data_IF_840585598432
#
_entry.id   IF_840585598432
#
_cell.length_a   1.000
_cell.length_b   1.000
_cell.length_c   1.000
_cell.angle_alpha   90.00
_cell.angle_beta   90.00
_cell.angle_gamma   90.00
#
_symmetry.space_group_name_H-M   'P 1'
#
loop_
_entity.id
_entity.type
_entity.pdbx_description
1 polymer ?
#
# COMPACT_ATOMS: atom_id res chain seq x y z
N UNK A 1 4.47 -3.88 -7.81
CA UNK A 1 4.54 -3.04 -7.37
C UNK A 1 6.13 -2.77 -6.95
N UNK A 2 6.88 -2.03 -7.40
CA UNK A 2 8.68 -1.92 -6.82
C UNK A 2 8.38 -2.08 -5.60
N UNK A 3 9.46 -2.58 -4.70
CA UNK A 3 9.67 -2.25 -3.29
C UNK A 3 10.57 -1.27 -3.25
N UNK A 4 9.75 -0.44 -2.18
CA UNK A 4 10.21 1.07 -1.78
C UNK A 4 11.63 0.81 -1.52
N UNK A 5 12.99 1.69 -1.36
CA UNK A 5 14.30 1.45 -1.06
C UNK A 5 14.00 1.45 0.18
N UNK A 6 13.48 1.81 0.66
CA UNK A 6 12.69 2.48 2.45
C UNK A 6 12.49 0.54 3.47
N UNK A 7 12.17 -0.02 2.43
CA UNK A 7 11.36 -1.07 2.72
C UNK A 7 12.37 -1.93 2.30
N UNK A 8 13.18 -2.33 1.58
CA UNK A 8 14.16 -3.80 1.44
C UNK A 8 14.48 -4.40 2.42
N UNK A 9 14.90 -3.85 3.63
CA UNK A 9 15.41 -4.75 4.37
C UNK A 9 14.18 -5.45 5.56
N UNK A 10 12.95 -5.24 5.06
CA UNK A 10 12.02 -5.82 5.72
C UNK A 10 11.84 -7.50 4.82
N UNK A 11 12.06 -7.69 3.88
CA UNK A 11 12.38 -8.63 2.87
C UNK A 11 13.82 -9.79 3.31
N UNK A 12 13.74 -11.03 2.87
CA UNK A 12 14.89 -11.64 3.39
C UNK A 12 15.59 -11.31 1.80
N UNK A 13 17.33 -11.59 2.40
CA UNK A 13 17.81 -11.72 1.44
C UNK A 13 17.90 -12.42 -0.21
N UNK A 14 16.89 -13.58 -0.17
CA UNK A 14 16.87 -14.14 -1.20
C UNK A 14 15.38 -14.06 -1.69
N UNK A 15 14.67 -12.59 -1.34
CA UNK A 15 13.20 -12.41 -1.55
C UNK A 15 13.58 -12.57 -3.32
N UNK A 16 14.35 -12.79 -4.17
CA UNK A 16 14.38 -12.55 -5.54
C UNK A 16 14.11 -13.98 -6.03
N UNK A 17 14.56 -15.08 -5.21
CA UNK A 17 14.33 -16.07 -5.33
C UNK A 17 12.71 -16.86 -5.26
N UNK A 18 13.38 -16.10 -3.67
CA UNK A 18 11.45 -16.74 -3.50
C UNK A 18 10.31 -16.30 -3.98
N UNK A 19 10.11 -15.22 -4.74
CA UNK A 19 9.69 -14.40 -5.79
C UNK A 19 9.65 -14.88 -7.22
N UNK A 20 10.44 -15.13 -6.92
CA UNK A 20 11.10 -16.26 -8.26
C UNK A 20 9.57 -17.44 -8.44
N UNK A 21 10.08 -18.12 -7.61
CA UNK A 21 9.15 -19.71 -6.99
C UNK A 21 8.11 -19.37 -6.73
N UNK A 22 7.64 -18.74 -6.52
CA UNK A 22 6.04 -17.94 -6.09
C UNK A 22 5.84 -17.83 -7.62
N UNK A 23 6.18 -16.91 -8.70
CA UNK A 23 5.58 -16.48 -9.42
C UNK A 23 5.55 -17.26 -10.72
N UNK A 24 7.08 -18.44 -11.18
CA UNK A 24 7.04 -18.98 -12.18
C UNK A 24 7.11 -20.30 -11.79
N UNK A 25 7.85 -20.78 -10.63
CA UNK A 25 7.44 -22.35 -10.07
C UNK A 25 6.25 -22.55 -9.88
N UNK A 26 5.33 -22.36 -8.20
CA UNK A 26 3.68 -22.64 -7.95
C UNK A 26 2.76 -22.15 -8.83
N UNK A 27 2.84 -20.90 -9.28
CA UNK A 27 2.03 -20.17 -10.21
C UNK A 27 2.44 -20.57 -11.97
N UNK A 28 3.21 -20.94 -12.30
CA UNK A 28 3.34 -21.37 -13.76
C UNK A 28 3.04 -20.04 -14.64
N UNK A 29 3.72 -18.77 -14.08
CA UNK A 29 3.64 -17.27 -14.50
C UNK A 29 2.29 -17.26 -14.93
N UNK A 30 1.14 -17.71 -14.20
CA UNK A 30 -0.54 -16.79 -14.23
C UNK A 30 -0.62 -16.63 -13.10
N UNK A 31 -1.55 -15.59 -13.24
CA UNK A 31 -1.87 -15.00 -11.65
C UNK A 31 -2.67 -16.29 -11.19
N UNK A 32 -2.77 -16.26 -9.77
CA UNK A 32 -3.27 -16.85 -8.68
C UNK A 32 -4.68 -16.71 -8.71
N UNK A 33 -5.47 -15.40 -9.12
CA UNK A 33 -6.72 -14.94 -8.96
C UNK A 33 -7.55 -14.79 -9.88
N UNK A 34 -6.90 -14.45 -11.44
CA UNK A 34 -7.68 -14.61 -12.68
C UNK A 34 -6.90 -15.22 -13.57
N UNK A 35 -5.63 -15.91 -13.19
CA UNK A 35 -5.35 -17.09 -14.44
C UNK A 35 -4.65 -16.52 -15.74
N UNK A 36 -4.38 -14.68 -15.86
CA UNK A 36 -4.04 -14.42 -16.70
C UNK A 36 -2.33 -14.65 -16.53
N UNK A 37 -1.80 -14.79 -18.13
CA UNK A 37 -0.41 -14.99 -18.26
C UNK A 37 0.64 -13.75 -18.17
N UNK A 38 1.54 -14.27 -17.26
CA UNK A 38 2.66 -13.08 -17.57
C UNK A 38 3.20 -12.58 -18.83
N UNK A 39 3.70 -11.34 -18.85
CA UNK A 39 4.34 -11.30 -19.87
C UNK A 39 3.12 -10.93 -21.69
N UNK A 40 2.39 -11.57 -21.15
CA UNK A 40 1.32 -10.86 -22.47
C UNK A 40 0.49 -10.24 -22.53
N UNK A 41 -0.09 -9.88 -23.89
CA UNK A 41 -0.85 -8.59 -23.59
C UNK A 41 -2.52 -9.55 -24.18
N UNK A 42 -3.06 -8.63 -22.86
CA UNK A 42 -4.83 -9.82 -22.90
C UNK A 42 -5.99 -8.74 -23.27
N UNK A 43 -6.62 -9.06 -24.12
CA UNK A 43 -8.38 -8.15 -24.44
C UNK A 43 -8.49 -8.39 -23.07
N UNK A 44 -9.54 -7.03 -22.48
CA UNK A 44 -10.75 -6.92 -21.45
C UNK A 44 -11.67 -5.88 -21.85
N UNK A 45 -12.26 -5.73 -21.11
CA UNK A 45 -13.77 -5.24 -21.09
C UNK A 45 -13.86 -4.03 -20.11
N UNK A 46 -12.73 -3.60 -19.04
CA UNK A 46 -12.23 -2.88 -17.71
C UNK A 46 -13.14 -3.48 -16.69
N UNK A 47 -13.88 -3.97 -16.80
CA UNK A 47 -14.73 -4.71 -15.20
C UNK A 47 -13.86 -5.84 -15.00
N UNK A 48 -12.76 -6.14 -15.84
CA UNK A 48 -12.52 -7.41 -15.42
C UNK A 48 -12.76 -8.61 -16.26
N UNK A 49 -13.63 -8.69 -17.03
CA UNK A 49 -13.75 -9.48 -17.78
C UNK A 49 -12.49 -9.73 -18.85
N UNK A 50 -12.11 -10.81 -19.55
CA UNK A 50 -10.83 -11.08 -19.92
C UNK A 50 -10.93 -12.34 -20.91
N UNK A 51 -10.04 -11.64 -22.03
CA UNK A 51 -10.39 -13.22 -23.16
C UNK A 51 -9.01 -13.76 -23.26
N UNK A 52 -9.17 -15.16 -22.61
CA UNK A 52 -8.17 -16.23 -22.52
C UNK A 52 -8.02 -16.46 -24.04
N UNK A 53 -6.36 -16.57 -24.77
CA UNK A 53 -6.26 -16.79 -25.76
C UNK A 53 -5.71 -18.27 -26.09
N UNK A 54 -5.29 -18.72 -24.73
CA UNK A 54 -4.98 -20.14 -24.78
C UNK A 54 -6.04 -21.22 -24.91
N UNK A 55 -7.64 -20.86 -24.16
CA UNK A 55 -8.41 -21.85 -24.43
C UNK A 55 -9.45 -20.76 -24.86
N UNK A 56 -9.45 -19.81 -25.68
CA UNK A 56 -10.02 -19.43 -26.77
C UNK A 56 -11.46 -19.08 -25.92
N UNK A 57 -11.47 -18.66 -25.13
CA UNK A 57 -13.01 -17.75 -24.00
C UNK A 57 -12.75 -17.06 -23.09
N UNK A 58 -14.08 -16.02 -22.82
CA UNK A 58 -14.23 -14.72 -22.06
C UNK A 58 -13.74 -15.50 -20.45
N UNK A 59 -12.85 -15.33 -19.50
CA UNK A 59 -13.02 -15.35 -18.23
C UNK A 59 -13.96 -13.89 -17.79
N UNK A 60 -14.36 -14.14 -16.17
CA UNK A 60 -14.58 -13.07 -15.44
C UNK A 60 -13.16 -12.33 -14.66
N UNK A 61 -13.53 -11.37 -13.44
CA UNK A 61 -12.23 -10.92 -12.60
C UNK A 61 -11.70 -11.70 -11.98
N UNK A 62 -12.21 -13.40 -11.65
CA UNK A 62 -11.50 -14.37 -11.06
C UNK A 62 -11.14 -15.57 -11.76
N UNK A 63 -11.02 -15.28 -12.84
CA UNK A 63 -10.55 -16.40 -14.19
C UNK A 63 -11.94 -17.66 -14.44
N UNK A 64 -12.89 -17.32 -14.12
CA UNK A 64 -14.17 -18.37 -14.29
C UNK A 64 -14.38 -17.94 -15.40
N UNK A 65 -14.70 -19.12 -16.54
CA UNK A 65 -16.04 -19.49 -17.98
C UNK A 65 -16.43 -18.11 -18.10
N UNK A 66 -17.30 -17.54 -18.87
CA UNK A 66 -18.36 -16.99 -18.82
C UNK A 66 -18.43 -17.11 -20.63
N UNK A 67 -20.01 -16.37 -20.96
CA UNK A 67 -20.27 -15.77 -22.41
C UNK A 67 -20.49 -15.05 -22.24
N UNK A 68 -19.67 -14.20 -23.03
CA UNK A 68 -20.48 -12.20 -23.06
C UNK A 68 -21.36 -12.30 -24.16
N UNK A 69 -22.39 -11.65 -24.18
CA UNK A 69 -23.34 -11.50 -24.89
C UNK A 69 -23.06 -10.85 -26.00
N UNK A 70 -23.99 -10.11 -27.10
CA UNK A 70 -23.91 -9.36 -27.99
C UNK A 70 -23.26 -7.71 -27.27
N UNK A 71 -22.02 -7.87 -26.87
CA UNK A 71 -21.75 -6.45 -26.97
C UNK A 71 -21.19 -6.07 -28.13
N UNK A 72 -21.23 -4.30 -28.63
CA UNK A 72 -19.92 -4.10 -29.21
C UNK A 72 -18.46 -4.17 -28.68
N UNK A 73 -18.10 -5.51 -28.75
CA UNK A 73 -17.02 -5.75 -28.53
C UNK A 73 -15.68 -4.86 -29.17
N UNK A 74 -15.97 -4.88 -30.39
CA UNK A 74 -14.75 -3.45 -31.13
C UNK A 74 -14.44 -2.08 -30.23
N UNK A 75 -15.76 -1.39 -29.78
CA UNK A 75 -15.60 -0.65 -29.07
C UNK A 75 -15.18 -0.29 -28.03
N UNK A 76 -15.47 -1.18 -26.93
CA UNK A 76 -14.61 -1.02 -25.74
C UNK A 76 -13.42 -1.91 -25.26
N UNK A 77 -13.05 -3.01 -25.84
CA UNK A 77 -12.04 -3.95 -25.37
C UNK A 77 -11.04 -2.76 -25.47
N UNK A 78 -10.11 -3.24 -24.17
CA UNK A 78 -8.61 -2.55 -24.14
C UNK A 78 -7.96 -3.47 -23.98
N UNK A 79 -6.50 -3.50 -24.07
CA UNK A 79 -5.36 -3.97 -23.85
C UNK A 79 -4.46 -3.62 -23.13
N UNK A 80 -3.94 -4.94 -22.00
CA UNK A 80 -3.25 -4.29 -21.38
C UNK A 80 -2.07 -5.61 -21.17
N UNK A 81 -0.36 -5.37 -21.15
CA UNK A 81 0.82 -6.15 -20.54
C UNK A 81 0.15 -6.48 -19.25
N UNK A 82 0.45 -7.49 -19.23
CA UNK A 82 0.13 -8.34 -17.31
C UNK A 82 1.73 -8.69 -17.61
N UNK A 83 1.51 -7.65 -16.24
CA UNK A 83 2.99 -8.46 -15.06
C UNK A 83 2.54 -8.84 -13.75
N UNK A 84 3.07 -9.94 -13.42
CA UNK A 84 2.75 -10.54 -12.26
C UNK A 84 3.75 -9.98 -11.24
N UNK A 85 3.64 -10.07 -10.16
CA UNK A 85 3.95 -9.61 -8.82
C UNK A 85 4.00 -10.78 -7.59
N UNK A 86 4.89 -10.72 -6.72
CA UNK A 86 4.64 -11.80 -5.69
C UNK A 86 3.76 -10.57 -4.86
N UNK A 87 3.02 -11.40 -3.74
CA UNK A 87 2.09 -10.11 -2.84
C UNK A 87 1.92 -11.13 -1.13
N UNK A 88 2.38 -10.30 -0.46
CA UNK A 88 1.66 -10.74 1.09
C UNK A 88 -0.03 -10.64 0.83
N UNK A 89 -0.46 -11.89 1.51
CA UNK A 89 -1.73 -11.93 1.33
C UNK A 89 -2.58 -11.09 3.10
N UNK A 90 -1.71 -11.00 4.44
CA UNK A 90 -1.77 -10.49 4.81
C UNK A 90 -1.84 -9.15 5.03
N UNK A 91 -0.67 -8.34 4.00
CA UNK A 91 -0.29 -7.01 3.76
C UNK A 91 1.05 -6.35 4.61
N UNK A 92 1.70 -7.97 5.78
CA UNK A 92 2.79 -7.75 6.14
C UNK A 92 4.15 -8.60 5.07
N UNK A 93 4.61 -7.54 5.39
CA UNK A 93 5.98 -7.27 4.48
C UNK A 93 7.05 -8.60 4.77
N UNK A 94 6.98 -8.57 6.53
CA UNK A 94 7.80 -9.92 7.12
C UNK A 94 7.59 -11.07 6.91
N UNK A 95 6.43 -11.12 6.47
CA UNK A 95 5.65 -12.44 6.89
C UNK A 95 6.13 -13.34 5.78
N UNK A 96 6.55 -13.92 4.97
CA UNK A 96 7.76 -14.55 3.90
C UNK A 96 6.80 -16.21 3.68
N UNK A 97 6.08 -16.49 4.84
CA UNK A 97 5.64 -17.50 4.67
C UNK A 97 5.07 -18.18 3.34
N UNK A 98 4.84 -19.48 2.71
CA UNK A 98 5.01 -19.71 1.18
C UNK A 98 3.03 -19.36 0.90
N UNK A 99 2.63 -19.95 1.90
CA UNK A 99 1.19 -19.81 2.48
C UNK A 99 0.63 -18.55 2.40
N UNK A 100 1.52 -17.42 2.64
CA UNK A 100 0.79 -15.89 2.98
C UNK A 100 1.54 -15.22 1.57
N UNK A 101 1.98 -15.85 0.53
CA UNK A 101 2.76 -15.18 -0.74
C UNK A 101 1.86 -15.16 -1.45
N UNK A 102 1.32 -14.60 -2.75
CA UNK A 102 0.50 -14.96 -3.78
C UNK A 102 1.17 -14.61 -5.41
N UNK A 103 0.98 -14.27 -6.27
CA UNK A 103 1.21 -14.41 -7.78
C UNK A 103 0.43 -13.90 -8.07
N UNK A 104 0.32 -12.25 -8.49
CA UNK A 104 -1.28 -11.53 -8.27
C UNK A 104 -0.42 -10.50 -9.96
N UNK A 105 -1.10 -10.48 -10.58
CA UNK A 105 -1.39 -9.91 -11.57
C UNK A 105 -1.59 -8.07 -11.55
N UNK A 106 -1.09 -7.32 -12.04
CA UNK A 106 -1.70 -5.69 -11.65
C UNK A 106 -2.59 -5.28 -11.11
N UNK A 107 -3.72 -5.87 -11.49
CA UNK A 107 -5.12 -5.98 -11.48
C UNK A 107 -6.08 -6.79 -10.28
N UNK A 108 -5.44 -7.43 -9.95
CA UNK A 108 -5.57 -8.47 -8.75
C UNK A 108 -4.64 -7.72 -7.39
N UNK A 109 -3.85 -7.48 -7.95
CA UNK A 109 -3.05 -6.76 -6.85
C UNK A 109 -3.18 -5.51 -6.59
N UNK A 110 -4.00 -4.53 -7.20
CA UNK A 110 -3.73 -3.43 -6.91
C UNK A 110 -5.76 -3.46 -6.31
N UNK A 111 -6.53 -4.63 -6.73
CA UNK A 111 -7.36 -4.77 -5.84
C UNK A 111 -7.14 -5.29 -4.28
N UNK A 112 -6.24 -6.40 -4.19
CA UNK A 112 -5.97 -6.94 -2.75
C UNK A 112 -5.64 -5.52 -2.47
N UNK A 113 -4.83 -4.82 -2.54
CA UNK A 113 -4.36 -3.77 -1.89
C UNK A 113 -4.85 -2.30 -1.72
N UNK A 114 -6.07 -2.50 -2.19
CA UNK A 114 -6.88 -1.18 -2.13
C UNK A 114 -6.96 -0.97 -0.62
N UNK A 115 -7.53 -1.45 0.54
CA UNK A 115 -7.94 -1.23 1.61
C UNK A 115 -6.90 -0.79 2.69
N UNK A 116 -5.74 -1.62 2.16
CA UNK A 116 -4.46 -1.46 3.32
C UNK A 116 -3.94 0.43 2.64
N UNK A 117 -4.09 0.60 0.92
CA UNK A 117 -3.35 1.26 0.35
C UNK A 117 -4.36 2.99 1.01
N UNK A 118 -5.58 2.99 1.22
CA UNK A 118 -6.93 3.84 1.60
C UNK A 118 -6.30 3.72 2.73
N UNK A 119 -6.44 2.70 3.89
CA UNK A 119 -5.85 3.40 5.21
C UNK A 119 -4.26 3.88 5.30
N UNK A 120 -3.48 3.43 4.59
CA UNK A 120 -2.16 4.51 4.72
C UNK A 120 -1.90 5.47 4.08
N UNK A 121 -3.11 5.97 3.10
CA UNK A 121 -3.17 7.40 2.35
C UNK A 121 -3.75 8.14 3.91
N UNK A 122 -4.40 7.74 4.19
CA UNK A 122 -5.61 8.31 5.44
C UNK A 122 -4.52 8.74 6.05
N UNK A 123 -3.61 7.78 6.65
CA UNK A 123 -2.99 8.05 8.21
C UNK A 123 -1.54 8.97 8.16
N UNK A 124 -1.15 9.20 6.62
CA UNK A 124 -0.32 9.68 5.96
C UNK A 124 -0.71 10.69 6.03
N UNK A 125 -1.83 11.76 5.35
CA UNK A 125 -3.02 12.48 5.81
C UNK A 125 -2.46 13.24 7.42
N UNK A 126 -2.90 12.00 8.07
CA UNK A 126 -3.54 12.31 9.50
C UNK A 126 -2.04 12.73 10.21
N UNK A 127 -1.06 12.43 9.89
CA UNK A 127 0.49 12.60 10.68
C UNK A 127 1.03 14.01 9.96
N UNK A 128 0.68 13.84 8.73
CA UNK A 128 1.21 15.56 8.05
C UNK A 128 0.35 16.28 9.11
N UNK A 129 -1.05 16.25 9.34
CA UNK A 129 -1.91 17.66 9.68
C UNK A 129 -1.83 17.27 11.66
N UNK A 130 -0.91 16.41 12.18
CA UNK A 130 -0.90 16.13 13.60
C UNK A 130 0.45 17.22 13.76
N UNK A 131 1.40 16.73 13.09
CA UNK A 131 2.91 17.23 13.14
C UNK A 131 2.81 19.02 13.08
N UNK A 132 1.79 19.22 11.61
CA UNK A 132 1.47 20.97 11.36
C UNK A 132 0.76 21.63 12.86
N UNK A 133 -0.38 20.62 13.39
CA UNK A 133 -0.98 21.19 14.14
C UNK A 133 -0.04 21.53 15.83
N UNK A 134 0.85 20.55 16.11
CA UNK A 134 2.01 20.35 17.12
C UNK A 134 2.56 21.63 16.89
N UNK A 135 3.13 22.12 15.75
CA UNK A 135 4.17 23.07 15.35
C UNK A 135 3.32 24.58 15.76
N UNK A 136 2.02 24.51 14.93
CA UNK A 136 1.27 25.76 15.34
C UNK A 136 0.89 26.06 16.79
N UNK A 137 0.67 25.09 17.19
CA UNK A 137 0.19 25.17 18.77
C UNK A 137 1.28 25.62 19.35
N UNK A 138 2.97 25.44 19.36
CA UNK A 138 4.20 25.88 19.49
C UNK A 138 4.30 27.55 19.40
N UNK A 139 4.09 27.39 18.15
CA UNK A 139 4.52 29.01 17.78
C UNK A 139 3.04 29.86 18.35
N UNK A 140 2.15 29.36 18.55
CA UNK A 140 1.24 30.53 18.98
C UNK A 140 1.31 30.27 20.54
N UNK A 141 2.04 29.67 21.00
CA UNK A 141 2.23 29.60 22.36
C UNK A 141 3.88 30.32 22.76
N UNK A 142 4.62 30.22 21.79
CA UNK A 142 6.02 31.31 22.14
C UNK A 142 5.37 32.47 22.16
N UNK A 143 4.33 32.96 21.18
CA UNK A 143 3.80 34.43 20.70
C UNK A 143 3.12 34.85 21.90
N UNK A 144 1.98 33.83 22.23
CA UNK A 144 1.41 33.92 24.18
C UNK A 144 2.28 34.45 24.80
N UNK A 145 3.83 33.57 25.38
CA UNK A 145 4.80 33.64 26.38
C UNK A 145 5.37 34.89 25.98
N UNK A 146 5.44 35.42 24.70
CA UNK A 146 6.29 37.11 24.18
C UNK A 146 5.15 38.52 24.50
N UNK A 147 4.02 38.27 24.87
CA UNK A 147 3.31 39.35 26.05
C UNK A 147 3.87 39.13 27.23
N UNK A 148 5.04 39.95 27.53
CA UNK A 148 5.69 39.66 28.64
C UNK A 148 5.30 39.29 29.96
N UNK A 149 5.72 39.71 31.38
CA UNK A 149 6.13 40.25 32.28
C UNK A 149 6.53 41.50 32.00
N UNK A 150 4.88 42.18 32.54
CA UNK A 150 5.03 43.75 32.84
C UNK A 150 6.34 43.91 32.81
N UNK A 151 7.38 45.04 32.25
CA UNK A 151 8.79 46.07 32.70
C UNK A 151 8.46 46.14 33.89
N UNK A 152 8.51 46.01 35.05
CA UNK A 152 8.32 46.53 36.46
C UNK A 152 7.88 45.47 37.25
N UNK A 153 7.58 44.65 37.30
CA UNK A 153 7.01 43.33 38.14
C UNK A 153 8.20 43.32 38.83
N UNK A 154 8.90 43.36 40.32
CA UNK A 154 10.05 42.56 40.86
C UNK A 154 9.47 40.93 40.58
N UNK A 155 10.83 40.75 40.26
CA UNK A 155 10.61 38.71 40.81
C UNK A 155 10.53 38.60 42.03
N UNK A 156 9.53 38.23 42.69
CA UNK A 156 9.04 37.90 43.97
C UNK A 156 10.12 36.64 43.91
N UNK A 157 11.21 36.36 44.45
CA UNK A 157 12.10 35.57 44.89
C UNK A 157 11.49 35.37 45.73
N UNK A 158 10.58 33.88 45.68
CA UNK A 158 10.33 33.05 46.53
C UNK A 158 11.28 32.03 47.30
N UNK A 159 11.92 32.67 48.57
CA UNK A 159 12.74 32.38 49.21
C UNK A 159 12.77 31.01 49.94
N UNK A 160 13.59 30.11 49.32
CA UNK A 160 13.39 28.84 49.68
C UNK A 160 14.07 28.90 51.15
N UNK A 161 13.14 28.74 51.72
CA UNK A 161 13.34 28.42 53.73
C UNK A 161 13.93 27.28 53.57
N UNK A 162 15.51 27.63 53.88
CA UNK A 162 16.31 26.36 53.93
C UNK A 162 15.87 26.06 55.53
N UNK A 163 15.46 24.73 55.31
CA UNK A 163 15.12 23.84 56.32
C UNK A 163 16.51 23.24 56.60
N UNK A 164 16.80 23.86 57.92
CA UNK A 164 18.08 23.35 59.05
C UNK A 164 17.65 22.16 59.65
N UNK A 165 18.52 20.49 59.49
CA UNK A 165 17.97 19.73 60.61
C UNK A 165 18.37 19.89 61.71
N UNK A 166 17.66 19.16 62.41
CA UNK A 166 17.75 19.08 64.35
C UNK A 166 17.08 17.91 64.28
#
# INVERSE_FOLDING_TARGET
>A
MPIMAEHRWLYPIDWPELSRAIRFGRANGRCEHCHRPHGQRVFHLGDGRWWDMDRRQWRDGRGRRIRVGAIDLAAIVRVTRVYIACAHLNHDPTDNAPRNLAALCQRCHMIHDADEHRRRRWLNAYRRRAVADLFAWFEARSIMANEGVPRGTPMRTLNMRTHEPT
#
